data_IF_594271771049
#
_entry.id   IF_594271771049
#
_cell.length_a   1.000
_cell.length_b   1.000
_cell.length_c   1.000
_cell.angle_alpha   90.00
_cell.angle_beta   90.00
_cell.angle_gamma   90.00
#
_symmetry.space_group_name_H-M   'P 1'
#
loop_
_entity.id
_entity.type
_entity.pdbx_description
1 polymer ?
#
# COMPACT_ATOMS: atom_id res chain seq x y z
N UNK A 1 18.79 33.06 66.23
CA UNK A 1 19.45 34.17 65.47
C UNK A 1 19.78 33.40 64.82
N UNK A 2 19.28 33.87 63.30
CA UNK A 2 19.93 33.98 61.93
C UNK A 2 19.88 32.25 61.34
N UNK A 3 18.70 31.98 60.24
CA UNK A 3 18.93 31.24 59.19
C UNK A 3 20.14 31.03 58.79
N UNK A 4 20.30 30.09 57.64
CA UNK A 4 20.74 29.78 56.09
C UNK A 4 20.12 28.46 55.66
N UNK A 5 19.92 28.43 54.68
CA UNK A 5 19.23 28.25 53.74
C UNK A 5 19.89 27.04 53.25
N UNK A 6 19.91 25.85 53.17
CA UNK A 6 21.18 25.53 51.84
C UNK A 6 19.77 24.39 50.88
N UNK A 7 19.96 25.27 49.55
CA UNK A 7 18.87 24.41 48.38
C UNK A 7 19.83 23.94 47.44
N UNK A 8 19.18 22.82 46.91
CA UNK A 8 18.80 21.80 45.83
C UNK A 8 20.34 21.63 44.95
N UNK A 9 20.06 20.05 44.78
CA UNK A 9 20.65 19.28 43.67
C UNK A 9 20.30 18.16 43.79
N UNK A 10 18.96 18.04 42.97
CA UNK A 10 18.35 17.21 42.08
C UNK A 10 19.13 17.05 41.15
N UNK A 11 20.13 16.58 40.40
CA UNK A 11 20.55 15.89 39.02
C UNK A 11 19.31 15.92 37.95
N UNK A 12 18.54 17.59 37.62
CA UNK A 12 17.91 17.23 35.91
C UNK A 12 19.20 16.37 34.89
N UNK A 13 19.06 15.23 35.00
CA UNK A 13 19.15 14.55 33.59
C UNK A 13 18.40 15.03 32.55
N UNK A 14 18.49 16.46 31.79
CA UNK A 14 17.95 16.74 30.15
C UNK A 14 18.34 15.88 29.32
N UNK A 15 17.62 14.83 29.82
CA UNK A 15 17.44 14.47 28.39
C UNK A 15 16.90 14.69 27.25
N UNK A 16 17.46 15.51 26.19
CA UNK A 16 16.79 16.24 24.96
C UNK A 16 16.19 15.12 24.48
N UNK A 17 15.60 14.21 24.39
CA UNK A 17 14.63 13.78 23.25
C UNK A 17 14.27 14.50 22.51
N UNK A 18 14.92 14.85 21.27
CA UNK A 18 14.80 15.64 20.09
C UNK A 18 13.88 14.53 19.53
N UNK A 19 12.45 15.05 20.20
CA UNK A 19 10.71 14.31 19.57
C UNK A 19 10.93 14.66 18.08
N UNK A 20 11.64 14.21 17.26
CA UNK A 20 11.15 14.19 15.85
C UNK A 20 9.63 13.36 15.64
N UNK A 21 9.10 13.86 15.91
CA UNK A 21 7.68 13.89 15.51
C UNK A 21 7.79 13.31 14.17
N UNK A 22 7.83 12.11 13.60
CA UNK A 22 6.95 11.51 12.40
C UNK A 22 6.75 11.99 11.53
N UNK A 23 7.06 13.13 10.91
CA UNK A 23 6.09 13.73 9.85
C UNK A 23 4.94 13.00 9.12
N UNK A 24 3.81 12.99 9.48
CA UNK A 24 2.39 12.03 9.56
C UNK A 24 2.21 12.49 8.10
N UNK A 25 3.15 11.51 7.24
CA UNK A 25 2.47 11.57 5.90
C UNK A 25 1.33 10.43 5.80
N UNK A 26 0.25 11.37 6.18
CA UNK A 26 -1.14 10.56 6.12
C UNK A 26 -1.78 11.46 6.19
N UNK A 27 -2.93 11.36 5.27
CA UNK A 27 -4.12 12.49 4.64
C UNK A 27 -3.72 13.57 3.42
N UNK A 28 -2.96 13.32 2.43
CA UNK A 28 -3.10 14.30 1.73
C UNK A 28 -2.93 13.41 -0.35
N UNK A 29 -3.55 12.34 -0.43
CA UNK A 29 -3.63 11.65 -1.98
C UNK A 29 -4.91 10.97 -2.07
N UNK A 30 -6.05 11.45 -2.67
CA UNK A 30 -6.75 10.93 -3.43
C UNK A 30 -8.30 11.97 -3.74
N UNK A 31 -7.98 13.24 -4.04
CA UNK A 31 -9.02 13.43 -4.82
C UNK A 31 -8.45 13.16 -6.37
N UNK A 32 -9.35 12.20 -7.15
CA UNK A 32 -9.58 12.22 -8.32
C UNK A 32 -10.72 13.00 -8.89
N UNK A 33 -10.53 14.26 -9.64
CA UNK A 33 -10.85 15.09 -10.30
C UNK A 33 -10.76 14.26 -11.72
N UNK A 34 -12.44 14.14 -12.83
CA UNK A 34 -12.47 13.87 -13.65
C UNK A 34 -11.72 14.22 -14.35
N UNK A 35 -10.42 14.19 -15.13
CA UNK A 35 -10.33 15.48 -16.10
C UNK A 35 -8.60 15.21 -16.35
N UNK A 36 -7.97 14.14 -16.51
CA UNK A 36 -6.89 13.92 -17.36
C UNK A 36 -5.94 12.57 -17.57
N UNK A 37 -6.17 11.71 -18.20
CA UNK A 37 -5.60 10.16 -18.11
C UNK A 37 -4.77 9.90 -17.80
N UNK A 38 -4.47 9.65 -16.14
CA UNK A 38 -2.82 9.75 -15.62
C UNK A 38 -2.72 8.35 -15.47
N UNK A 39 -1.79 7.96 -14.41
CA UNK A 39 -1.10 6.79 -14.12
C UNK A 39 -0.99 6.69 -12.87
N UNK A 40 -0.16 5.45 -12.21
CA UNK A 40 0.28 5.51 -11.12
C UNK A 40 1.94 4.83 -11.46
N UNK A 41 2.87 5.24 -10.42
CA UNK A 41 3.95 4.74 -10.19
C UNK A 41 4.81 4.26 -9.08
N UNK A 42 5.82 3.55 -8.99
CA UNK A 42 6.39 3.11 -7.58
C UNK A 42 7.15 4.16 -7.54
N UNK A 43 7.63 4.91 -6.37
CA UNK A 43 8.65 5.85 -6.22
C UNK A 43 9.48 5.35 -4.45
N UNK A 44 10.62 5.97 -4.59
CA UNK A 44 11.31 6.32 -3.30
C UNK A 44 11.95 6.57 -3.63
N UNK A 45 12.97 7.36 -2.11
CA UNK A 45 13.75 8.53 -1.74
C UNK A 45 15.08 7.66 -0.92
N UNK A 46 16.05 7.52 -1.28
CA UNK A 46 17.14 6.57 -0.70
C UNK A 46 18.30 7.30 -0.41
N UNK A 47 19.15 7.01 0.36
CA UNK A 47 20.91 7.23 0.94
C UNK A 47 21.72 6.04 1.74
N UNK A 48 21.11 5.10 0.47
CA UNK A 48 21.95 3.70 0.36
C UNK A 48 23.12 3.59 0.40
N UNK A 49 23.78 4.63 -0.16
CA UNK A 49 25.33 4.30 -0.58
C UNK A 49 26.09 5.31 0.41
N UNK A 50 25.62 6.10 1.62
CA UNK A 50 26.44 6.24 2.78
C UNK A 50 25.44 5.76 4.11
N UNK A 51 24.57 4.54 3.71
CA UNK A 51 24.48 3.78 4.85
C UNK A 51 23.10 4.07 5.53
N UNK A 52 22.60 5.58 5.34
CA UNK A 52 21.54 5.44 5.69
C UNK A 52 19.77 5.97 5.35
N UNK A 53 20.30 4.21 4.08
CA UNK A 53 18.53 3.58 3.78
C UNK A 53 17.76 5.07 3.12
N UNK A 54 16.53 4.57 3.67
CA UNK A 54 14.88 5.61 2.94
C UNK A 54 15.23 6.33 3.58
N UNK A 55 15.16 7.58 3.08
CA UNK A 55 14.08 8.99 3.58
C UNK A 55 12.67 8.44 3.29
N UNK A 56 12.17 8.40 2.13
CA UNK A 56 10.97 7.73 1.92
C UNK A 56 10.79 6.35 1.20
N UNK A 57 10.30 5.33 2.14
CA UNK A 57 10.05 3.94 1.65
C UNK A 57 9.12 4.04 0.41
N UNK A 58 9.34 2.98 -0.67
CA UNK A 58 8.73 2.48 -1.58
C UNK A 58 7.25 3.12 -1.76
N UNK A 59 6.71 3.62 -2.41
CA UNK A 59 5.20 4.35 -2.22
C UNK A 59 4.79 4.48 -3.42
N UNK A 60 3.62 3.75 -4.05
CA UNK A 60 2.73 3.77 -4.94
C UNK A 60 1.79 5.09 -4.98
N UNK A 61 2.21 6.33 -6.18
CA UNK A 61 1.73 7.71 -6.03
C UNK A 61 0.89 7.77 -7.71
N UNK A 62 -0.44 8.50 -7.40
CA UNK A 62 -1.12 8.66 -8.33
C UNK A 62 -0.17 10.26 -9.38
N UNK A 63 -0.07 10.34 -10.27
CA UNK A 63 0.20 11.23 -11.27
C UNK A 63 -0.80 11.46 -12.74
N UNK A 64 -0.78 12.72 -12.91
CA UNK A 64 -1.54 13.03 -14.11
C UNK A 64 -0.91 13.13 -15.30
N UNK A 65 -1.24 13.14 -16.59
CA UNK A 65 -0.50 13.44 -17.97
C UNK A 65 0.23 13.87 -18.07
N UNK A 66 1.33 14.07 -18.12
CA UNK A 66 2.67 14.97 -18.29
C UNK A 66 3.36 15.45 -17.64
N UNK A 67 2.54 14.64 -16.17
CA UNK A 67 3.67 15.06 -15.20
C UNK A 67 4.93 14.41 -14.98
N UNK A 68 5.99 14.66 -14.40
CA UNK A 68 7.71 14.38 -14.69
C UNK A 68 8.70 14.00 -13.27
N UNK A 69 9.51 13.12 -13.08
CA UNK A 69 10.18 12.88 -12.46
C UNK A 69 10.28 13.91 -11.30
N UNK A 70 10.70 14.87 -11.38
CA UNK A 70 10.78 16.54 -10.49
C UNK A 70 9.51 16.70 -10.16
N UNK A 71 8.52 16.54 -10.20
CA UNK A 71 7.30 16.83 -10.26
C UNK A 71 6.74 16.25 -9.18
N UNK A 72 6.92 14.56 -9.30
CA UNK A 72 6.83 13.98 -8.28
C UNK A 72 7.82 14.16 -7.15
N UNK A 73 8.58 14.21 -7.28
CA UNK A 73 9.59 14.27 -6.26
C UNK A 73 9.76 15.94 -5.46
N UNK A 74 9.32 17.02 -6.41
CA UNK A 74 8.77 18.02 -5.53
C UNK A 74 7.44 17.92 -4.83
N UNK A 75 6.63 16.79 -5.35
CA UNK A 75 5.18 16.69 -4.19
C UNK A 75 5.19 15.66 -2.90
N UNK A 76 6.66 15.05 -3.05
CA UNK A 76 7.03 13.97 -2.06
C UNK A 76 7.47 14.83 -1.04
N UNK A 77 8.99 15.35 -0.96
CA UNK A 77 9.80 15.68 -0.66
C UNK A 77 8.84 17.65 -0.28
N UNK A 78 8.09 17.73 -0.60
CA UNK A 78 7.90 19.39 -0.45
C UNK A 78 8.80 20.27 -1.05
N UNK A 79 7.79 21.24 -1.87
CA UNK A 79 8.44 21.92 -2.75
C UNK A 79 9.69 23.13 -2.40
N UNK A 80 8.95 23.65 -0.49
CA UNK A 80 10.20 24.39 -0.17
C UNK A 80 11.14 23.45 0.42
N UNK A 81 11.77 22.16 0.33
CA UNK A 81 12.51 21.31 0.51
C UNK A 81 13.56 21.17 -0.59
N UNK A 82 13.17 21.60 -1.54
CA UNK A 82 14.00 21.44 -2.75
C UNK A 82 14.78 22.26 -3.18
N UNK A 83 16.62 22.04 -2.77
CA UNK A 83 17.56 23.09 -3.10
C UNK A 83 17.86 23.13 -4.97
N UNK A 84 17.64 24.39 -5.36
CA UNK A 84 17.42 23.79 -6.73
C UNK A 84 16.61 24.45 -8.42
N UNK A 85 16.62 23.27 -9.22
CA UNK A 85 15.43 23.57 -10.16
C UNK A 85 14.87 22.44 -10.64
N UNK A 86 13.78 22.45 -10.98
CA UNK A 86 13.74 21.10 -12.18
C UNK A 86 14.87 20.84 -13.26
N UNK A 87 15.86 21.09 -13.29
CA UNK A 87 17.12 21.26 -14.34
C UNK A 87 18.15 20.22 -13.41
N UNK A 88 18.29 20.54 -12.12
CA UNK A 88 19.11 20.38 -11.08
C UNK A 88 18.34 20.24 -9.68
N UNK A 89 18.67 19.37 -9.41
CA UNK A 89 18.63 19.36 -8.01
C UNK A 89 19.74 19.20 -6.90
N UNK A 90 20.17 20.17 -6.61
CA UNK A 90 20.95 20.74 -6.00
C UNK A 90 21.17 20.81 -4.69
N UNK A 91 19.94 20.12 -3.92
CA UNK A 91 19.95 19.57 -2.67
C UNK A 91 18.64 19.20 -2.09
N UNK A 92 18.18 18.22 -1.14
CA UNK A 92 16.84 17.97 -0.74
C UNK A 92 17.12 17.97 0.81
N UNK A 93 16.21 19.39 1.62
CA UNK A 93 16.20 19.61 2.59
C UNK A 93 15.80 18.35 4.03
N UNK A 94 16.43 18.33 4.87
CA UNK A 94 15.89 17.16 5.88
C UNK A 94 16.46 16.32 5.51
N UNK A 95 17.30 15.48 4.75
CA UNK A 95 17.64 14.00 3.78
C UNK A 95 18.82 13.95 4.70
N UNK A 96 19.56 14.58 5.43
CA UNK A 96 20.72 13.98 6.03
C UNK A 96 20.44 13.88 7.42
N UNK A 97 20.80 12.36 7.75
CA UNK A 97 20.49 11.77 9.27
C UNK A 97 21.49 12.14 9.86
N UNK A 98 22.85 12.86 9.67
CA UNK A 98 23.55 13.66 10.52
C UNK A 98 24.88 12.67 9.94
N UNK A 99 26.42 12.80 10.22
CA UNK A 99 27.59 12.10 10.06
C UNK A 99 28.00 10.96 10.75
N UNK A 100 27.28 11.31 11.68
CA UNK A 100 27.47 9.66 12.50
C UNK A 100 26.32 8.81 12.26
N UNK A 101 25.67 8.68 11.55
CA UNK A 101 24.67 7.85 10.99
C UNK A 101 25.12 7.50 9.41
N UNK A 102 26.39 8.76 8.85
CA UNK A 102 26.95 7.45 7.96
C UNK A 102 28.05 6.31 7.86
N UNK A 103 27.17 5.22 6.93
CA UNK A 103 28.07 4.30 6.94
C UNK A 103 28.38 3.87 5.11
N UNK A 104 29.73 4.19 4.67
CA UNK A 104 29.79 4.02 3.12
C UNK A 104 29.76 2.36 3.30
N UNK A 105 29.15 1.42 2.36
CA UNK A 105 29.27 0.43 1.93
C UNK A 105 30.29 -0.64 1.26
N UNK A 106 30.70 -1.68 1.56
CA UNK A 106 32.44 -1.77 1.38
C UNK A 106 32.75 -2.05 -0.05
N UNK A 107 31.20 -2.32 -1.03
CA UNK A 107 31.49 -2.65 -2.70
C UNK A 107 32.12 -1.72 -3.19
N UNK A 108 31.89 0.03 -2.69
CA UNK A 108 32.11 1.41 -2.93
C UNK A 108 33.48 1.52 -3.06
N UNK A 109 34.17 1.22 -1.62
CA UNK A 109 35.57 1.16 -1.65
C UNK A 109 36.20 0.07 -2.00
N UNK A 110 35.63 -1.44 -2.18
CA UNK A 110 36.93 -2.46 -2.83
C UNK A 110 36.61 -2.55 -4.63
N UNK A 111 35.53 -1.86 -5.24
CA UNK A 111 35.31 -2.38 -6.18
C UNK A 111 35.39 -1.29 -7.05
N UNK A 112 34.91 0.27 -6.55
CA UNK A 112 35.22 1.20 -7.09
C UNK A 112 36.25 2.35 -6.91
N UNK A 113 36.90 2.14 -5.85
CA UNK A 113 38.03 2.70 -5.31
C UNK A 113 37.58 4.01 -4.59
N UNK A 114 35.99 3.77 -3.90
CA UNK A 114 35.74 5.05 -3.62
C UNK A 114 36.38 5.51 -1.64
N UNK A 115 36.09 6.59 -1.20
CA UNK A 115 36.50 6.80 0.08
C UNK A 115 35.52 5.88 1.08
N UNK A 116 36.23 5.75 1.98
CA UNK A 116 35.87 4.16 3.01
C UNK A 116 34.57 5.42 4.09
N UNK A 117 34.36 4.70 5.08
CA UNK A 117 33.68 5.40 6.37
C UNK A 117 33.91 6.78 7.02
N UNK A 118 35.25 6.65 7.13
CA UNK A 118 36.06 6.95 7.97
C UNK A 118 36.77 8.39 6.97
N UNK A 119 36.79 8.52 5.94
CA UNK A 119 36.64 9.41 4.79
C UNK A 119 35.64 10.59 4.22
N UNK A 120 34.68 9.50 4.67
CA UNK A 120 33.29 10.41 4.39
C UNK A 120 32.92 11.39 4.97
N UNK A 121 33.34 10.64 6.65
CA UNK A 121 32.59 11.23 7.74
C UNK A 121 33.61 13.13 7.94
N UNK A 122 35.21 12.42 7.64
CA UNK A 122 35.91 13.31 7.56
C UNK A 122 35.63 14.71 6.70
N UNK A 123 35.16 14.34 5.05
CA UNK A 123 34.43 15.23 4.22
C UNK A 123 33.62 16.18 5.02
N UNK A 124 32.49 15.93 5.55
CA UNK A 124 31.10 15.66 6.46
C UNK A 124 30.27 16.16 5.09
N UNK A 125 29.51 17.24 5.90
CA UNK A 125 28.48 17.77 4.61
C UNK A 125 28.15 18.95 5.72
N UNK A 126 28.59 20.38 4.66
CA UNK A 126 28.41 21.47 4.70
C UNK A 126 26.55 21.98 4.36
N UNK A 127 25.82 21.26 3.78
CA UNK A 127 24.84 21.53 3.87
C UNK A 127 23.80 22.34 5.14
N UNK A 128 23.26 23.28 4.63
CA UNK A 128 22.31 23.69 5.93
C UNK A 128 20.96 22.65 5.55
N UNK A 129 20.18 23.33 6.74
CA UNK A 129 19.19 22.11 6.95
C UNK A 129 19.13 21.08 6.73
N UNK A 130 19.63 20.65 7.45
CA UNK A 130 20.44 18.60 7.63
C UNK A 130 20.50 18.63 5.79
N UNK A 131 20.35 19.48 4.60
CA UNK A 131 20.24 19.19 3.13
C UNK A 131 21.15 17.99 3.23
N UNK A 132 20.83 17.02 2.28
CA UNK A 132 21.88 16.51 1.26
C UNK A 132 21.84 17.03 -0.19
N UNK A 133 23.49 17.30 -0.46
CA UNK A 133 23.06 18.18 -1.70
C UNK A 133 24.51 17.82 -2.19
N UNK A 134 24.90 18.06 -3.52
CA UNK A 134 25.95 18.77 -4.33
C UNK A 134 27.05 18.47 -3.44
N UNK A 135 27.96 17.73 -3.56
CA UNK A 135 29.48 17.44 -2.49
C UNK A 135 28.97 16.97 -0.96
N UNK A 136 27.93 16.69 -0.67
CA UNK A 136 27.69 16.32 0.95
C UNK A 136 28.46 14.34 0.94
N UNK A 137 29.29 14.85 1.78
CA UNK A 137 30.07 13.43 2.50
C UNK A 137 31.48 12.95 1.11
N UNK A 138 31.12 13.69 -0.19
CA UNK A 138 32.22 13.33 -1.06
C UNK A 138 32.03 14.11 -1.96
N UNK A 139 33.40 14.45 -2.86
CA UNK A 139 33.11 15.88 -4.29
C UNK A 139 32.44 15.28 -5.09
N UNK A 140 32.17 13.93 -4.82
CA UNK A 140 31.30 13.27 -6.36
C UNK A 140 29.59 13.17 -5.71
N UNK A 141 29.41 13.52 -4.41
CA UNK A 141 27.96 13.42 -3.58
C UNK A 141 27.25 14.26 -4.45
N UNK A 142 26.15 13.20 -4.66
CA UNK A 142 24.54 13.97 -5.07
C UNK A 142 23.36 13.20 -5.58
N UNK A 143 22.31 14.04 -5.71
CA UNK A 143 21.23 13.05 -6.11
C UNK A 143 20.89 12.79 -7.27
N UNK A 144 20.75 11.35 -7.97
CA UNK A 144 20.64 11.08 -8.96
C UNK A 144 19.05 10.09 -9.31
N UNK A 145 18.65 9.67 -10.24
CA UNK A 145 17.37 9.50 -10.47
C UNK A 145 17.71 7.66 -11.40
N UNK A 146 16.89 6.74 -11.08
CA UNK A 146 16.46 5.46 -11.97
C UNK A 146 15.07 5.42 -12.40
N UNK A 147 15.10 5.03 -13.48
CA UNK A 147 13.72 4.70 -13.93
C UNK A 147 13.62 2.88 -14.28
N UNK A 148 12.97 2.32 -14.11
CA UNK A 148 13.00 0.53 -14.26
C UNK A 148 14.08 0.03 -14.14
N UNK A 149 15.20 0.57 -13.15
CA UNK A 149 16.64 -0.28 -13.09
C UNK A 149 17.35 0.75 -13.93
N UNK A 150 17.41 1.08 -14.57
CA UNK A 150 18.26 2.30 -15.61
C UNK A 150 18.17 3.32 -15.42
N UNK A 151 19.87 4.08 -15.60
CA UNK A 151 19.50 5.31 -15.57
C UNK A 151 18.81 6.27 -16.91
N UNK A 152 18.05 7.23 -16.78
CA UNK A 152 17.52 8.01 -18.02
C UNK A 152 18.70 8.72 -18.47
N UNK A 153 18.67 9.34 -19.74
CA UNK A 153 19.63 9.94 -20.56
C UNK A 153 18.74 11.51 -20.36
N UNK A 154 17.83 11.87 -19.44
CA UNK A 154 17.45 13.53 -19.85
C UNK A 154 17.88 13.62 -18.11
N UNK A 155 17.04 14.64 -18.03
CA UNK A 155 16.90 14.94 -16.68
C UNK A 155 15.97 14.84 -15.59
N UNK A 156 15.84 15.06 -14.38
CA UNK A 156 14.34 14.26 -13.82
C UNK A 156 13.63 15.49 -14.66
N UNK A 157 13.20 16.88 -14.96
CA UNK A 157 12.60 17.87 -14.77
C UNK A 157 11.74 17.61 -16.45
N UNK A 158 12.65 16.45 -17.08
CA UNK A 158 12.01 16.22 -18.60
C UNK A 158 11.26 14.80 -18.57
N UNK A 159 12.17 14.30 -17.78
CA UNK A 159 11.62 12.47 -17.83
C UNK A 159 10.21 12.76 -17.62
N UNK A 160 9.42 12.40 -18.71
CA UNK A 160 7.75 12.27 -18.55
C UNK A 160 7.62 10.92 -17.95
N UNK A 161 6.81 10.81 -16.65
CA UNK A 161 6.35 8.99 -16.12
C UNK A 161 5.48 8.90 -16.94
N UNK A 162 5.23 7.42 -17.18
CA UNK A 162 4.48 6.71 -17.67
C UNK A 162 3.82 5.66 -16.43
N UNK A 163 2.57 5.36 -16.87
CA UNK A 163 1.98 3.95 -15.74
C UNK A 163 2.90 2.85 -15.72
N UNK A 164 3.04 2.55 -14.07
CA UNK A 164 3.90 1.39 -13.90
C UNK A 164 5.56 1.51 -13.86
N UNK A 165 5.69 2.83 -14.05
CA UNK A 165 6.82 2.91 -13.94
C UNK A 165 7.75 2.95 -11.92
N UNK A 166 8.53 2.34 -12.13
CA UNK A 166 9.51 2.17 -10.97
C UNK A 166 10.85 3.77 -10.81
N UNK A 167 10.54 4.53 -10.30
CA UNK A 167 11.06 5.68 -9.84
C UNK A 167 12.43 5.46 -8.50
N UNK A 168 13.29 5.60 -8.80
CA UNK A 168 14.22 5.78 -7.52
C UNK A 168 14.93 6.88 -7.49
N UNK A 169 14.92 7.55 -6.16
CA UNK A 169 15.69 8.93 -6.48
C UNK A 169 16.92 8.44 -5.07
N UNK A 170 18.04 8.25 -5.60
CA UNK A 170 19.20 8.13 -4.63
C UNK A 170 20.39 9.19 -4.60
N UNK A 171 20.73 9.08 -3.11
CA UNK A 171 21.79 10.12 -3.07
C UNK A 171 23.28 9.17 -3.57
N UNK A 172 23.95 9.16 -4.16
CA UNK A 172 25.30 8.53 -4.71
C UNK A 172 26.27 9.69 -4.05
N UNK A 173 27.07 8.30 -3.89
CA UNK A 173 28.61 8.94 -2.63
C UNK A 173 29.37 8.94 -3.56
N UNK A 174 29.84 7.98 -4.68
CA UNK A 174 30.90 7.96 -5.48
C UNK A 174 30.63 7.07 -7.47
N UNK A 175 31.58 7.72 -8.11
CA UNK A 175 31.65 7.20 -9.30
C UNK A 175 30.78 8.33 -10.05
N UNK A 176 30.20 9.26 -9.57
CA UNK A 176 29.40 9.92 -10.31
C UNK A 176 27.92 9.04 -10.35
N UNK A 177 27.39 8.36 -9.74
CA UNK A 177 26.49 6.93 -9.93
C UNK A 177 26.99 5.86 -10.37
N UNK A 178 28.24 5.55 -10.30
CA UNK A 178 28.91 4.45 -10.36
C UNK A 178 28.47 3.27 -9.36
N UNK A 179 28.31 3.90 -7.85
CA UNK A 179 28.01 3.28 -6.92
C UNK A 179 26.21 2.87 -7.41
N UNK A 180 25.83 3.53 -7.94
CA UNK A 180 24.01 3.22 -7.83
C UNK A 180 23.82 1.84 -9.23
N UNK A 181 24.71 2.37 -10.21
CA UNK A 181 24.64 1.70 -11.85
C UNK A 181 25.96 0.59 -12.05
N UNK A 182 26.70 0.24 -10.92
CA UNK A 182 28.03 -0.17 -11.67
C UNK A 182 28.59 0.10 -12.68
N UNK A 183 28.59 0.96 -13.29
CA UNK A 183 29.36 1.55 -14.34
C UNK A 183 30.20 2.63 -14.11
N UNK A 184 31.13 2.42 -14.07
CA UNK A 184 32.38 3.59 -14.36
C UNK A 184 32.03 4.26 -15.94
N UNK A 185 32.50 5.78 -15.69
CA UNK A 185 32.46 6.76 -16.71
C UNK A 185 33.37 6.07 -17.77
N UNK A 186 33.08 5.41 -18.96
CA UNK A 186 34.03 4.96 -20.05
C UNK A 186 34.41 3.45 -19.90
N UNK A 187 33.60 2.89 -19.18
CA UNK A 187 34.26 1.49 -18.86
C UNK A 187 33.04 0.90 -19.79
N UNK A 188 33.30 -0.24 -20.67
CA UNK A 188 32.10 -0.73 -21.06
C UNK A 188 31.64 -1.89 -20.38
N UNK A 189 31.90 -2.10 -19.41
CA UNK A 189 32.11 -3.41 -18.71
C UNK A 189 31.34 -2.74 -16.97
N UNK A 190 30.48 -3.07 -16.30
CA UNK A 190 30.00 -2.89 -14.86
C UNK A 190 30.80 -3.64 -14.20
N UNK A 191 31.88 -2.62 -12.84
CA UNK A 191 32.73 -2.69 -12.09
C UNK A 191 31.63 -3.94 -10.92
N UNK A 192 30.66 -3.51 -10.69
CA UNK A 192 29.69 -3.87 -9.72
C UNK A 192 28.33 -4.27 -10.30
N UNK A 193 27.94 -5.41 -10.53
CA UNK A 193 26.50 -5.71 -10.77
C UNK A 193 25.70 -5.46 -9.41
N UNK A 194 24.84 -4.46 -10.16
CA UNK A 194 23.38 -4.13 -9.41
C UNK A 194 22.43 -5.05 -9.72
N UNK A 195 21.80 -5.61 -9.12
CA UNK A 195 20.68 -6.12 -9.08
C UNK A 195 18.97 -5.50 -9.52
N UNK A 196 18.32 -6.15 -10.48
CA UNK A 196 16.92 -5.29 -10.59
C UNK A 196 16.50 -5.14 -9.19
N UNK A 197 16.05 -4.36 -8.82
CA UNK A 197 14.95 -4.25 -7.59
C UNK A 197 13.40 -4.03 -7.67
N UNK A 198 13.32 -3.59 -9.36
CA UNK A 198 11.87 -3.04 -9.40
C UNK A 198 11.04 -3.77 -8.90
N UNK A 199 10.63 -5.13 -8.94
CA UNK A 199 9.50 -6.30 -8.59
C UNK A 199 9.44 -5.80 -7.28
N UNK A 200 10.83 -6.24 -6.15
CA UNK A 200 11.08 -5.88 -4.94
C UNK A 200 9.96 -4.41 -4.37
N UNK A 201 10.85 -3.21 -5.01
CA UNK A 201 10.16 -2.30 -4.24
C UNK A 201 9.00 -1.98 -5.18
N UNK A 202 7.62 -2.76 -6.05
CA UNK A 202 6.63 -3.07 -6.37
C UNK A 202 5.89 -3.41 -5.14
N UNK A 203 6.40 -4.69 -4.51
CA UNK A 203 6.08 -5.39 -3.18
C UNK A 203 6.02 -4.67 -1.71
N UNK A 204 7.04 -3.97 -1.62
CA UNK A 204 7.04 -3.46 -0.72
C UNK A 204 5.92 -1.67 -0.41
N UNK A 205 5.97 -1.48 -1.65
CA UNK A 205 5.24 -0.30 -2.10
C UNK A 205 3.69 -0.90 -2.01
N UNK A 206 3.26 -1.99 -2.03
CA UNK A 206 1.91 -2.07 -2.05
C UNK A 206 1.63 -2.07 -0.36
N UNK A 207 2.95 -3.19 0.38
CA UNK A 207 2.37 -2.89 1.76
C UNK A 207 2.54 -1.38 2.45
N UNK A 208 3.33 -1.08 1.87
CA UNK A 208 2.99 0.48 2.19
C UNK A 208 2.42 1.86 1.72
N UNK A 209 1.80 1.56 0.42
CA UNK A 209 0.61 2.65 0.31
C UNK A 209 -1.04 2.36 0.56
N UNK A 210 -1.21 0.50 0.91
CA UNK A 210 -2.72 -0.05 1.11
C UNK A 210 -2.78 0.33 2.21
N UNK A 211 -1.92 -0.70 3.13
CA UNK A 211 -2.62 -1.12 4.75
C UNK A 211 -1.33 -1.12 5.35
N UNK A 212 -0.46 -0.28 5.65
CA UNK A 212 1.14 -0.36 6.37
C UNK A 212 0.71 -0.96 7.75
N UNK A 213 -0.34 -0.09 8.33
CA UNK A 213 -0.04 -0.51 9.83
C UNK A 213 -0.80 -1.47 10.15
N UNK A 214 -2.08 -2.37 9.48
CA UNK A 214 -2.36 -3.67 9.24
C UNK A 214 -1.66 -4.75 9.22
N UNK A 215 -0.96 -4.44 7.85
CA UNK A 215 0.21 -5.60 7.61
C UNK A 215 1.38 -5.61 8.33
N UNK A 216 1.94 -4.44 8.82
CA UNK A 216 2.77 -4.71 10.10
C UNK A 216 2.57 -5.34 11.29
N UNK A 217 1.12 -5.04 11.57
CA UNK A 217 0.87 -5.83 12.94
C UNK A 217 0.83 -7.61 12.99
N UNK A 218 0.53 -7.91 11.72
CA UNK A 218 1.08 -9.36 11.42
C UNK A 218 2.63 -9.81 11.51
N UNK A 219 2.76 -10.48 12.34
CA UNK A 219 4.15 -10.69 12.52
C UNK A 219 4.87 -11.53 11.29
N UNK A 220 4.24 -12.55 10.29
CA UNK A 220 4.70 -13.14 9.46
C UNK A 220 5.00 -12.37 8.18
N UNK A 221 4.25 -11.04 7.89
CA UNK A 221 4.62 -10.16 7.25
C UNK A 221 5.38 -9.22 7.49
N UNK A 222 5.52 -8.81 8.45
CA UNK A 222 6.53 -7.75 9.05
C UNK A 222 8.17 -8.46 9.15
N UNK A 223 7.91 -9.55 9.50
CA UNK A 223 9.17 -10.54 9.05
C UNK A 223 9.64 -10.25 7.62
N UNK A 224 9.32 -10.61 6.55
CA UNK A 224 9.15 -10.72 5.32
C UNK A 224 8.84 -9.22 4.74
N UNK A 225 8.32 -7.87 5.22
CA UNK A 225 8.83 -6.72 4.71
C UNK A 225 10.29 -6.04 5.32
N UNK A 226 10.65 -6.42 6.56
CA UNK A 226 11.85 -6.26 7.19
C UNK A 226 12.94 -6.87 6.06
N UNK A 227 12.85 -8.18 5.82
CA UNK A 227 13.59 -8.67 4.52
C UNK A 227 13.46 -8.12 3.53
N UNK A 228 12.39 -7.56 3.30
CA UNK A 228 12.49 -6.93 1.85
C UNK A 228 13.20 -5.08 2.04
N UNK A 229 13.19 -4.52 3.04
CA UNK A 229 13.48 -3.80 3.15
C UNK A 229 15.35 -3.70 3.13
N UNK A 230 15.54 -4.56 4.28
CA UNK A 230 17.06 -4.86 4.31
C UNK A 230 17.79 -5.49 3.13
N UNK A 231 17.03 -6.27 1.93
CA UNK A 231 17.70 -6.31 0.69
C UNK A 231 17.44 -5.55 -0.45
N UNK A 232 16.58 -4.79 -0.24
CA UNK A 232 16.49 -3.20 -1.18
C UNK A 232 17.36 -2.69 -0.91
N UNK A 233 17.94 -2.36 0.13
CA UNK A 233 19.19 -1.24 0.98
C UNK A 233 20.03 -1.50 0.64
N UNK A 234 20.32 -3.15 0.17
CA UNK A 234 21.99 -3.64 -0.12
C UNK A 234 21.97 -3.27 -1.40
N UNK A 235 22.58 -2.34 -1.87
CA UNK A 235 22.78 -2.54 -3.43
C UNK A 235 23.91 -3.60 -4.00
N UNK A 236 24.46 -4.21 -3.56
CA UNK A 236 25.14 -5.36 -4.34
C UNK A 236 24.26 -6.93 -3.89
N UNK A 237 23.04 -6.66 -3.51
CA UNK A 237 22.19 -8.36 -3.13
C UNK A 237 22.03 -8.54 -4.20
N UNK A 238 22.07 -10.22 -4.80
CA UNK A 238 21.76 -10.79 -6.04
C UNK A 238 20.85 -10.72 -6.31
N UNK A 239 20.62 -11.04 -7.71
CA UNK A 239 19.17 -11.34 -8.32
C UNK A 239 18.46 -12.33 -7.79
N UNK A 240 19.10 -13.32 -6.91
CA UNK A 240 18.39 -15.11 -6.40
C UNK A 240 18.09 -14.24 -4.86
N UNK A 241 18.78 -13.09 -3.82
CA UNK A 241 18.26 -12.97 -3.12
C UNK A 241 17.16 -11.48 -2.91
N UNK A 242 16.73 -10.65 -4.04
CA UNK A 242 16.09 -9.89 -4.31
C UNK A 242 14.96 -10.65 -4.86
N UNK A 243 14.81 -11.47 -5.36
CA UNK A 243 13.78 -12.44 -6.59
C UNK A 243 13.31 -13.33 -4.96
N UNK A 244 13.67 -13.62 -3.80
CA UNK A 244 13.35 -14.70 -2.85
C UNK A 244 12.81 -13.94 -1.48
N UNK A 245 13.36 -12.49 -1.87
CA UNK A 245 12.51 -11.69 -0.85
C UNK A 245 11.46 -11.01 -1.59
N UNK A 246 11.49 -10.66 -2.48
CA UNK A 246 9.99 -10.39 -3.49
C UNK A 246 8.81 -11.38 -3.19
N UNK A 247 9.31 -12.51 -3.47
CA UNK A 247 8.83 -14.22 -3.59
C UNK A 247 8.14 -13.98 -2.05
N UNK A 248 8.98 -13.93 -0.99
CA UNK A 248 8.21 -14.18 0.81
C UNK A 248 6.94 -13.67 1.16
N UNK A 249 7.39 -11.85 0.30
CA UNK A 249 6.93 -10.51 0.89
C UNK A 249 5.08 -10.73 0.22
N UNK A 250 5.30 -10.93 -1.30
CA UNK A 250 4.25 -11.12 -1.68
C UNK A 250 3.40 -12.22 -1.44
N UNK A 251 4.25 -13.50 -1.33
CA UNK A 251 3.35 -14.69 -0.59
C UNK A 251 2.78 -14.64 1.53
N UNK A 252 3.22 -14.05 1.51
CA UNK A 252 2.89 -13.41 3.23
C UNK A 252 2.08 -12.20 2.89
N UNK A 253 1.89 -11.69 1.82
CA UNK A 253 0.39 -10.70 1.56
C UNK A 253 -0.60 -11.22 1.22
N UNK A 254 -0.08 -12.67 0.07
CA UNK A 254 -1.66 -12.70 -0.70
C UNK A 254 -1.94 -14.01 0.31
N UNK A 255 -1.53 -14.52 1.22
CA UNK A 255 -1.63 -15.39 2.58
C UNK A 255 -2.65 -14.49 3.87
N UNK A 256 -2.65 -13.26 3.83
CA UNK A 256 -3.12 -12.41 4.32
C UNK A 256 -4.81 -12.97 3.75
N UNK A 257 -5.42 -13.35 3.77
CA UNK A 257 -6.83 -13.65 3.37
C UNK A 257 -7.80 -13.71 4.24
N UNK A 258 -8.64 -13.19 4.86
CA UNK A 258 -10.09 -13.90 5.06
C UNK A 258 -11.03 -14.11 4.44
N UNK A 259 -11.46 -15.55 4.19
CA UNK A 259 -12.30 -16.63 3.26
C UNK A 259 -13.71 -16.44 3.97
N UNK A 260 -14.90 -15.34 3.18
CA UNK A 260 -16.22 -15.78 3.51
C UNK A 260 -16.71 -17.31 2.39
N UNK A 261 -17.37 -17.82 3.55
CA UNK A 261 -17.84 -18.93 2.50
C UNK A 261 -19.66 -18.85 2.58
N UNK A 262 -19.98 -19.07 1.56
CA UNK A 262 -21.61 -18.61 1.07
C UNK A 262 -22.33 -19.33 0.47
N UNK A 263 -23.53 -19.32 0.29
CA UNK A 263 -24.86 -19.69 -0.15
C UNK A 263 -26.50 -19.41 -0.24
N UNK A 264 -26.89 -19.50 -1.28
CA UNK A 264 -28.30 -19.32 -1.56
C UNK A 264 -28.91 -19.98 -1.70
N UNK A 265 -30.47 -20.10 -1.42
CA UNK A 265 -31.88 -20.92 -1.14
C UNK A 265 -32.71 -20.18 -2.56
N UNK A 266 -32.40 -21.16 -3.77
CA UNK A 266 -32.70 -20.76 -5.07
C UNK A 266 -34.44 -21.40 -5.57
N UNK A 267 -34.64 -20.62 -5.52
CA UNK A 267 -36.41 -20.94 -6.11
C UNK A 267 -36.15 -22.51 -6.90
N UNK A 268 -37.06 -23.56 -6.36
CA UNK A 268 -36.88 -24.99 -7.27
C UNK A 268 -36.46 -25.69 -6.85
N UNK A 269 -34.68 -25.10 -6.78
CA UNK A 269 -33.46 -25.80 -6.75
C UNK A 269 -32.68 -26.12 -5.12
N UNK A 270 -33.64 -24.76 -4.38
CA UNK A 270 -32.96 -25.42 -2.47
C UNK A 270 -31.83 -24.65 -2.44
N UNK A 271 -30.88 -25.16 -1.71
CA UNK A 271 -29.68 -24.63 -1.22
C UNK A 271 -28.42 -25.35 -2.34
N UNK A 272 -28.12 -24.13 -2.73
CA UNK A 272 -26.33 -24.19 -3.74
C UNK A 272 -25.70 -24.88 -3.43
N UNK A 273 -24.03 -25.00 -3.55
CA UNK A 273 -23.19 -25.10 -3.37
C UNK A 273 -22.35 -24.08 -2.44
N UNK A 274 -21.75 -24.38 -1.42
CA UNK A 274 -21.30 -22.95 -1.06
C UNK A 274 -20.20 -22.87 -1.99
N UNK A 275 -20.03 -21.44 -1.90
CA UNK A 275 -19.05 -20.65 -2.55
C UNK A 275 -18.58 -19.61 -1.75
N UNK A 276 -16.48 -19.30 -2.44
CA UNK A 276 -15.60 -18.72 -1.45
C UNK A 276 -15.91 -17.24 -2.44
N UNK A 277 -14.74 -16.15 -1.90
CA UNK A 277 -14.94 -15.06 -1.97
C UNK A 277 -14.31 -14.40 -3.11
N UNK A 278 -15.43 -13.77 -3.84
CA UNK A 278 -15.68 -13.19 -5.36
C UNK A 278 -16.51 -14.48 -6.09
N UNK A 279 -17.27 -15.53 -5.97
CA UNK A 279 -17.70 -16.66 -6.63
C UNK A 279 -19.36 -16.16 -6.68
N UNK A 280 -19.80 -16.33 -7.40
CA UNK A 280 -21.47 -16.04 -7.90
C UNK A 280 -22.57 -17.52 -6.85
N UNK A 281 -23.16 -17.11 -6.08
CA UNK A 281 -23.99 -17.74 -5.50
C UNK A 281 -25.39 -17.40 -6.58
N UNK A 282 -26.51 -17.59 -6.33
CA UNK A 282 -27.40 -17.83 -7.53
C UNK A 282 -27.56 -18.30 -8.95
N UNK A 283 -28.61 -17.94 -9.41
CA UNK A 283 -29.09 -18.34 -10.94
C UNK A 283 -29.24 -17.04 -11.80
N UNK A 284 -28.16 -16.41 -12.21
CA UNK A 284 -28.64 -15.24 -13.18
C UNK A 284 -28.64 -16.19 -14.68
N UNK A 285 -30.08 -15.03 -15.04
CA UNK A 285 -30.87 -14.91 -15.99
C UNK A 285 -31.43 -16.12 -15.90
N UNK A 286 -31.98 -17.06 -15.19
CA UNK A 286 -32.59 -18.03 -15.38
C UNK A 286 -34.24 -17.48 -14.74
N UNK A 287 -33.95 -16.50 -14.16
CA UNK A 287 -35.10 -15.87 -13.76
C UNK A 287 -35.90 -16.73 -12.28
N UNK A 288 -35.04 -17.39 -11.82
CA UNK A 288 -35.37 -17.78 -10.45
C UNK A 288 -35.10 -16.63 -8.93
N UNK A 289 -36.13 -16.83 -7.88
CA UNK A 289 -35.83 -15.86 -7.08
C UNK A 289 -34.60 -16.51 -6.15
N UNK A 290 -33.78 -15.80 -5.75
CA UNK A 290 -32.97 -16.06 -3.99
C UNK A 290 -33.94 -16.28 -2.99
N UNK A 291 -33.97 -16.80 -2.13
CA UNK A 291 -35.53 -17.10 -1.13
C UNK A 291 -34.88 -17.08 0.33
N UNK A 292 -33.34 -17.78 0.66
CA UNK A 292 -32.41 -17.12 1.63
C UNK A 292 -31.23 -17.68 1.10
N UNK A 293 -29.99 -17.00 2.14
CA UNK A 293 -29.05 -17.19 2.15
C UNK A 293 -28.09 -17.79 3.77
N UNK A 294 -26.69 -18.35 3.33
CA UNK A 294 -26.16 -18.39 4.65
C UNK A 294 -24.93 -18.21 3.77
N UNK A 295 -24.38 -16.90 5.09
CA UNK A 295 -22.73 -16.44 5.15
C UNK A 295 -21.67 -17.07 6.13
N UNK A 296 -21.01 -17.30 6.36
CA UNK A 296 -19.63 -17.25 7.06
C UNK A 296 -18.30 -17.43 6.82
N UNK A 297 -17.36 -17.09 8.19
CA UNK A 297 -16.22 -17.23 7.41
C UNK A 297 -15.25 -18.22 7.98
N UNK A 298 -14.90 -18.79 7.00
CA UNK A 298 -13.67 -19.92 7.33
C UNK A 298 -12.83 -19.84 8.65
N UNK A 299 -12.80 -20.41 9.39
CA UNK A 299 -11.93 -19.92 10.45
C UNK A 299 -10.92 -19.80 10.88
N UNK A 300 -10.55 -18.79 11.23
CA UNK A 300 -9.28 -18.39 11.35
C UNK A 300 -8.63 -18.37 13.00
N UNK A 301 -7.32 -18.69 13.48
CA UNK A 301 -6.80 -18.50 14.43
C UNK A 301 -6.16 -17.27 14.47
N UNK A 302 -5.90 -16.61 13.58
CA UNK A 302 -4.85 -15.52 13.63
C UNK A 302 -5.83 -14.21 14.22
N UNK A 303 -7.14 -14.30 13.89
CA UNK A 303 -8.32 -12.77 13.61
C UNK A 303 -9.41 -13.33 14.61
N UNK A 304 -10.21 -12.87 15.26
CA UNK A 304 -11.15 -12.67 16.04
C UNK A 304 -12.20 -11.85 15.29
N UNK A 305 -12.53 -12.62 14.04
CA UNK A 305 -13.71 -11.92 12.95
C UNK A 305 -15.11 -13.17 13.11
N UNK A 306 -16.16 -12.36 12.75
CA UNK A 306 -17.58 -13.15 12.71
C UNK A 306 -18.24 -12.63 11.70
N UNK A 307 -19.50 -12.19 10.78
CA UNK A 307 -20.31 -11.93 10.05
C UNK A 307 -21.53 -12.05 10.07
N UNK A 308 -22.22 -10.53 10.45
CA UNK A 308 -23.48 -10.58 10.74
C UNK A 308 -24.37 -10.37 9.42
N UNK A 309 -25.55 -10.37 8.68
CA UNK A 309 -26.29 -10.51 7.79
C UNK A 309 -28.01 -10.11 8.21
N UNK A 310 -28.66 -9.68 7.33
CA UNK A 310 -29.54 -9.32 7.41
C UNK A 310 -30.29 -9.38 5.73
N UNK A 311 -32.02 -9.78 5.43
CA UNK A 311 -32.00 -9.57 4.02
C UNK A 311 -33.71 -8.62 4.18
N UNK A 312 -33.57 -7.88 3.25
CA UNK A 312 -35.19 -7.48 2.85
C UNK A 312 -35.82 -8.71 2.20
N UNK A 313 -36.97 -8.92 2.98
CA UNK A 313 -38.14 -10.13 2.04
C UNK A 313 -38.95 -9.51 1.44
N UNK A 314 -40.08 -10.30 0.74
CA UNK A 314 -41.39 -10.04 0.26
C UNK A 314 -42.33 -10.34 1.25
N UNK A 315 -43.11 -8.57 1.30
CA UNK A 315 -44.26 -8.85 1.85
C UNK A 315 -43.51 -8.42 3.72
N UNK A 316 -42.59 -8.93 4.03
CA UNK A 316 -42.26 -8.79 5.50
C UNK A 316 -40.78 -7.40 5.71
N UNK A 317 -40.44 -7.48 4.87
CA UNK A 317 -39.72 -6.43 4.83
C UNK A 317 -37.83 -6.88 5.21
N UNK A 318 -37.66 -5.85 5.58
CA UNK A 318 -36.08 -6.05 6.42
C UNK A 318 -36.43 -6.73 7.44
N UNK A 319 -35.53 -8.03 8.27
CA UNK A 319 -35.69 -8.60 9.06
C UNK A 319 -34.87 -8.06 10.55
N UNK A 320 -35.95 -8.07 11.97
CA UNK A 320 -36.01 -7.46 12.96
C UNK A 320 -34.25 -7.41 13.56
N UNK A 321 -34.02 -8.73 13.68
CA UNK A 321 -32.32 -9.50 13.69
C UNK A 321 -31.29 -9.49 12.81
N UNK A 322 -30.71 -9.68 12.95
CA UNK A 322 -29.36 -10.16 12.09
C UNK A 322 -29.07 -11.42 12.54
N UNK A 323 -28.53 -12.28 11.81
CA UNK A 323 -28.06 -13.51 11.58
C UNK A 323 -26.31 -13.73 11.61
N UNK A 324 -26.10 -14.27 12.63
CA UNK A 324 -24.63 -14.55 12.40
C UNK A 324 -24.12 -16.05 12.01
N UNK A 325 -22.54 -16.21 10.99
CA UNK A 325 -21.71 -17.33 11.21
C UNK A 325 -23.13 -18.38 10.52
N UNK A 326 -23.09 -18.43 9.41
CA UNK A 326 -23.89 -19.49 8.79
C UNK A 326 -25.39 -19.83 9.25
N UNK A 327 -26.16 -19.11 10.17
CA UNK A 327 -27.41 -18.69 10.29
C UNK A 327 -28.05 -18.46 9.30
N UNK A 328 -29.25 -19.09 8.98
CA UNK A 328 -30.30 -18.75 7.89
C UNK A 328 -30.88 -17.03 7.96
N UNK A 329 -30.21 -16.71 6.84
CA UNK A 329 -31.55 -15.34 6.81
C UNK A 329 -32.57 -15.37 5.05
N UNK A 330 -33.40 -14.95 5.29
CA UNK A 330 -34.54 -15.02 4.41
C UNK A 330 -35.85 -15.99 4.93
N UNK A 331 -36.20 -16.45 3.97
CA UNK A 331 -37.55 -17.94 4.24
C UNK A 331 -37.18 -19.49 3.61
N UNK A 332 -37.45 -20.34 4.22
CA UNK A 332 -37.15 -21.74 3.43
C UNK A 332 -39.00 -21.90 3.58
N UNK A 333 -39.29 -22.75 2.09
CA UNK A 333 -40.68 -22.81 1.44
C UNK A 333 -41.95 -22.19 1.67
N UNK A 334 -41.74 -21.10 1.87
CA UNK A 334 -42.36 -19.78 1.97
C UNK A 334 -42.83 -19.20 0.68
N UNK A 335 -41.95 -19.18 -0.38
CA UNK A 335 -41.92 -18.41 -1.83
C UNK A 335 -41.67 -17.22 -2.11
N UNK A 336 -41.51 -16.41 -0.65
CA UNK A 336 -40.98 -15.08 -0.95
C UNK A 336 -39.64 -14.91 -1.15
N UNK A 337 -39.32 -14.24 -1.99
CA UNK A 337 -38.24 -13.31 -2.81
C UNK A 337 -37.31 -12.48 -1.13
N UNK A 338 -36.03 -12.69 -1.85
CA UNK A 338 -34.91 -11.83 -1.36
C UNK A 338 -35.41 -10.63 -2.04
N UNK A 339 -35.36 -9.13 -1.98
CA UNK A 339 -35.04 -7.69 -2.55
C UNK A 339 -33.96 -7.31 -1.97
N UNK A 340 -33.09 -7.21 -1.25
CA UNK A 340 -31.96 -6.93 -0.63
C UNK A 340 -31.54 -7.29 0.37
N UNK A 341 -30.24 -6.99 0.80
CA UNK A 341 -29.47 -7.49 1.93
C UNK A 341 -28.04 -6.62 2.53
N UNK A 342 -27.98 -6.52 4.06
CA UNK A 342 -27.12 -6.29 4.69
C UNK A 342 -25.94 -7.20 5.21
N UNK A 343 -24.79 -6.50 4.87
CA UNK A 343 -23.50 -7.53 5.81
C UNK A 343 -22.70 -6.91 6.03
N UNK A 344 -22.26 -6.96 7.54
CA UNK A 344 -21.20 -6.40 8.31
C UNK A 344 -20.43 -7.52 8.91
N UNK A 345 -19.09 -6.87 9.49
CA UNK A 345 -18.06 -7.84 10.06
C UNK A 345 -18.54 -7.53 11.85
N UNK A 346 -17.82 -8.48 12.58
CA UNK A 346 -17.64 -8.60 13.44
C UNK A 346 -16.58 -9.34 14.23
N UNK A 347 -16.37 -9.46 15.68
CA UNK A 347 -15.36 -9.54 16.36
C UNK A 347 -14.29 -8.19 16.59
N UNK A 348 -13.19 -8.39 17.34
CA UNK A 348 -12.35 -7.88 17.67
C UNK A 348 -11.29 -7.51 16.95
N UNK A 349 -11.24 -8.13 15.52
CA UNK A 349 -10.16 -7.45 14.48
C UNK A 349 -11.18 -7.15 13.29
N UNK A 350 -12.34 -6.46 13.48
CA UNK A 350 -13.35 -6.34 12.48
C UNK A 350 -12.80 -4.66 11.73
N UNK A 351 -11.78 -3.86 12.34
CA UNK A 351 -11.98 -2.51 11.85
C UNK A 351 -10.26 -3.15 10.52
N UNK A 352 -9.97 -4.32 11.06
CA UNK A 352 -8.36 -4.64 10.06
C UNK A 352 -9.09 -5.00 8.10
N UNK A 353 -10.50 -5.28 8.39
CA UNK A 353 -11.08 -5.62 7.41
C UNK A 353 -12.01 -4.91 6.47
N UNK A 354 -12.51 -5.04 5.49
CA UNK A 354 -13.91 -4.75 4.99
C UNK A 354 -14.03 -5.53 4.16
N UNK A 355 -15.49 -6.02 4.13
CA UNK A 355 -16.38 -6.71 3.42
C UNK A 355 -16.99 -5.97 2.29
N UNK A 356 -16.80 -6.51 1.39
CA UNK A 356 -17.47 -6.01 -0.27
C UNK A 356 -18.86 -7.20 -0.61
N UNK A 357 -19.89 -6.47 -0.80
CA UNK A 357 -20.79 -7.45 -1.63
C UNK A 357 -22.03 -6.79 -2.83
N UNK A 358 -21.98 -7.78 -3.72
CA UNK A 358 -23.01 -6.93 -4.89
C UNK A 358 -23.74 -8.08 -5.39
N UNK A 359 -24.65 -7.72 -5.18
CA UNK A 359 -26.52 -8.37 -5.60
C UNK A 359 -26.71 -8.21 -7.35
N UNK A 360 -27.28 -9.21 -7.72
CA UNK A 360 -27.89 -9.19 -9.39
C UNK A 360 -29.34 -8.84 -8.97
N UNK A 361 -29.77 -8.01 -9.40
CA UNK A 361 -31.22 -8.40 -9.50
C UNK A 361 -31.89 -7.70 -10.54
N UNK A 362 -33.26 -8.57 -10.35
CA UNK A 362 -34.34 -9.10 -11.41
C UNK A 362 -34.79 -7.61 -12.49
N UNK A 363 -34.32 -6.97 -13.46
CA UNK A 363 -34.44 -5.95 -14.21
C UNK A 363 -33.29 -5.10 -14.07
N UNK A 364 -32.17 -4.44 -13.43
CA UNK A 364 -31.24 -4.15 -13.21
C UNK A 364 -30.51 -5.20 -13.33
N UNK A 365 -29.75 -5.74 -13.45
CA UNK A 365 -28.41 -6.45 -13.51
C UNK A 365 -27.54 -6.25 -11.99
N UNK A 366 -26.47 -6.50 -12.26
CA UNK A 366 -25.70 -6.35 -11.39
C UNK A 366 -25.75 -4.65 -10.92
N UNK A 367 -25.80 -4.65 -8.95
CA UNK A 367 -25.47 -3.45 -8.71
C UNK A 367 -24.01 -3.58 -8.26
N UNK A 368 -24.20 -2.22 -7.90
CA UNK A 368 -23.32 -1.62 -7.40
C UNK A 368 -22.18 -2.12 -6.25
N UNK A 369 -21.57 -2.04 -5.52
CA UNK A 369 -20.36 -3.05 -3.96
C UNK A 369 -21.59 -2.14 -3.65
N UNK A 370 -21.31 -2.79 -1.99
CA UNK A 370 -22.01 -2.10 -0.86
C UNK A 370 -20.66 -2.74 -0.18
N UNK A 371 -20.53 -2.38 1.03
CA UNK A 371 -19.61 -2.59 2.01
C UNK A 371 -20.16 -1.71 3.43
N UNK A 372 -19.42 -2.99 4.19
CA UNK A 372 -19.64 -2.85 5.81
C UNK A 372 -21.12 -2.54 6.14
N UNK A 373 -21.97 -3.17 5.82
CA UNK A 373 -23.50 -3.26 6.42
C UNK A 373 -24.11 -2.08 5.90
N UNK A 374 -23.53 -1.20 4.21
CA UNK A 374 -24.57 -0.74 3.26
C UNK A 374 -25.52 -1.71 2.86
N UNK A 375 -26.52 -1.36 2.46
CA UNK A 375 -27.45 -2.12 1.70
C UNK A 375 -27.43 -2.43 0.44
N UNK A 376 -27.37 -3.12 0.21
CA UNK A 376 -27.29 -3.92 -1.41
C UNK A 376 -28.51 -4.10 -2.02
N UNK A 377 -29.52 -4.21 -3.12
CA UNK A 377 -30.43 -4.50 -3.59
C UNK A 377 -31.77 -3.69 -3.97
N UNK A 378 -32.83 -4.10 -3.91
CA UNK A 378 -33.81 -2.78 -4.72
C UNK A 378 -35.09 -3.46 -3.86
N UNK A 379 -34.86 -2.84 -2.64
CA UNK A 379 -36.23 -3.36 -1.60
C UNK A 379 -37.26 -2.21 -1.92
N UNK A 380 -38.13 -2.77 -1.61
CA UNK A 380 -39.64 -2.35 -1.96
C UNK A 380 -40.50 -2.09 -3.51
N UNK A 381 -38.88 -2.29 -4.32
CA UNK A 381 -39.53 -2.26 -5.88
C UNK A 381 -40.40 -3.54 -6.58
N UNK A 382 -39.78 -4.79 -5.86
CA UNK A 382 -40.69 -6.08 -5.80
C UNK A 382 -39.77 -6.81 -6.51
N UNK A 383 -38.12 -6.40 -7.38
CA UNK A 383 -37.42 -7.34 -7.86
C UNK A 383 -36.65 -8.11 -6.99
N UNK A 384 -36.50 -9.64 -7.83
CA UNK A 384 -36.21 -10.28 -7.35
C UNK A 384 -34.50 -10.23 -7.26
N UNK A 385 -33.25 -10.44 -6.15
CA UNK A 385 -32.34 -11.21 -6.21
C UNK A 385 -32.33 -12.39 -7.18
N UNK A 386 -31.23 -12.37 -7.65
CA UNK A 386 -31.39 -13.93 -8.78
C UNK A 386 -29.30 -14.68 -8.64
N UNK A 387 -28.73 -13.22 -7.68
CA UNK A 387 -27.42 -14.08 -7.41
C UNK A 387 -26.26 -12.56 -6.31
N UNK A 388 -25.66 -13.47 -5.94
CA UNK A 388 -24.74 -12.55 -5.06
C UNK A 388 -23.37 -12.94 -5.21
N UNK A 389 -22.29 -11.82 -4.90
CA UNK A 389 -21.06 -12.14 -4.68
C UNK A 389 -20.90 -11.43 -3.11
N UNK A 390 -19.58 -11.76 -2.39
CA UNK A 390 -19.09 -11.51 -1.37
C UNK A 390 -17.78 -11.52 -1.31
N UNK A 391 -17.14 -10.78 -0.44
CA UNK A 391 -15.54 -10.67 -0.86
C UNK A 391 -15.14 -10.31 0.60
N UNK A 392 -14.28 -10.49 1.24
CA UNK A 392 -13.68 -9.97 2.49
C UNK A 392 -11.97 -9.70 1.94
N UNK A 393 -11.94 -8.24 2.43
CA UNK A 393 -10.70 -7.82 2.12
C UNK A 393 -9.93 -7.14 3.30
N UNK A 394 -8.85 -6.88 3.32
CA UNK A 394 -7.87 -6.04 4.65
C UNK A 394 -9.24 -4.78 4.50
N UNK A 395 -8.69 -3.79 5.34
CA UNK A 395 -9.95 -2.62 5.87
C UNK A 395 -8.63 -1.16 4.53
N UNK A 396 -9.76 -0.52 4.01
CA UNK A 396 -9.27 -0.03 2.81
C UNK A 396 -8.92 0.49 1.82
N UNK A 397 -9.04 -1.54 1.48
CA UNK A 397 -8.05 -2.06 -0.05
C UNK A 397 -9.95 -1.73 -0.87
N UNK A 398 -9.54 -1.70 -2.12
CA UNK A 398 -10.50 -0.89 -3.00
C UNK A 398 -11.34 -2.14 -3.02
N UNK A 399 -12.94 -2.21 -3.14
CA UNK A 399 -13.76 -2.65 -3.97
C UNK A 399 -13.26 -3.84 -5.16
N UNK A 400 -13.84 -4.87 -5.49
CA UNK A 400 -13.41 -5.44 -6.26
C UNK A 400 -13.64 -5.26 -7.66
N UNK A 401 -13.32 -5.76 -8.47
CA UNK A 401 -13.35 -4.99 -10.02
C UNK A 401 -14.54 -5.40 -10.49
N UNK A 402 -15.54 -4.42 -10.67
CA UNK A 402 -16.71 -4.40 -10.91
C UNK A 402 -17.08 -5.71 -12.45
N UNK A 403 -18.04 -6.26 -12.68
CA UNK A 403 -18.55 -6.65 -14.02
C UNK A 403 -18.89 -5.80 -14.78
N UNK A 404 -19.09 -5.99 -16.14
CA UNK A 404 -19.36 -5.24 -17.33
C UNK A 404 -20.47 -5.21 -16.74
N UNK A 405 -21.14 -3.91 -17.34
CA UNK A 405 -22.58 -3.47 -17.26
C UNK A 405 -23.29 -3.22 -15.69
N UNK A 406 -22.35 -3.23 -14.95
CA UNK A 406 -23.03 -3.20 -13.46
C UNK A 406 -22.96 -1.66 -13.37
N UNK A 407 -24.15 -1.38 -12.37
CA UNK A 407 -25.39 -0.25 -12.43
C UNK A 407 -24.00 0.27 -11.26
N UNK A 408 -24.12 1.92 -11.29
CA UNK A 408 -23.43 2.38 -10.26
C UNK A 408 -23.57 2.04 -8.93
N UNK A 409 -24.82 2.64 -9.02
CA UNK A 409 -25.21 2.35 -7.25
C UNK A 409 -25.75 0.87 -6.51
N UNK A 410 -25.56 0.89 -5.39
CA UNK A 410 -25.41 -0.25 -4.99
C UNK A 410 -26.81 -0.86 -4.15
N UNK A 411 -27.69 0.45 -4.43
CA UNK A 411 -28.89 0.02 -3.65
C UNK A 411 -30.06 1.15 -3.85
N UNK A 412 -31.35 0.95 -4.43
CA UNK A 412 -32.39 1.30 -4.49
C UNK A 412 -33.38 1.19 -3.78
N UNK A 413 -34.08 2.14 -3.88
CA UNK A 413 -35.72 2.41 -2.33
C UNK A 413 -36.68 2.56 -2.69
N UNK A 414 -37.56 2.34 -2.57
CA UNK A 414 -39.20 3.01 -3.03
C UNK A 414 -39.94 4.02 -1.61
#
# INVERSE_FOLDING_TARGET
MKMFKKSNGVLAILLVLGMFTPLSVMAAVNEVESGNAGGSVVIDMERSTIGQGFFIEPVKINFTEGETVFDLVSRLAGPDNIIGSKVYINGIKGTDAGVESVVIPNYIVEKLGGGDTATAKAFGNAGTDNALGTTSYSQQGGWMYLVNNLSPDVGMGDYVVKDGDVVRIAFSYWGYGADLTGYEWGSPEPKVIIGNKDALLKAVAIVNTEMKEIYLSNDIIKMAYDNAIAVSTNMVASQNEINVATAELNNAVAAFSVNASYRTHVQNEGWQTLRKNGEVSGTIGESLRLEGIEINLEENAEYDLGVEYKTHIENLGWEEQWKSNGQMSGTEKQGLRLEAIDIQLTGADADQFDVYYQVHAQNVGWMGYAKNGESAGTAGFGYRLEGIKIQVVSHGAPAPVAAEGTVGNAFITK
#
